data_IF_589605886412
#
_entry.id   IF_589605886412
#
_cell.length_a   1.000
_cell.length_b   1.000
_cell.length_c   1.000
_cell.angle_alpha   90.00
_cell.angle_beta   90.00
_cell.angle_gamma   90.00
#
_symmetry.space_group_name_H-M   'P 1'
#
loop_
_entity.id
_entity.type
_entity.pdbx_description
1 polymer ?
#
# COMPACT_ATOMS: atom_id res chain seq x y z
N UNK A 1 48.22 46.78 34.30
CA UNK A 1 49.46 46.84 35.43
C UNK A 1 48.96 46.02 36.42
N UNK A 2 49.65 44.95 36.55
CA UNK A 2 50.39 44.17 37.64
C UNK A 2 51.26 44.88 39.04
N UNK A 3 50.57 44.18 40.08
CA UNK A 3 51.40 42.84 40.56
C UNK A 3 50.68 41.86 41.65
N UNK A 4 50.59 40.89 41.27
CA UNK A 4 51.78 39.79 41.78
C UNK A 4 52.22 39.62 43.50
N UNK A 5 51.50 38.94 44.23
CA UNK A 5 51.49 37.23 44.25
C UNK A 5 53.11 36.69 45.63
N UNK A 6 52.23 36.36 46.76
CA UNK A 6 53.40 35.08 47.54
C UNK A 6 52.32 34.09 48.28
N UNK A 7 52.41 32.97 48.70
CA UNK A 7 53.12 31.97 48.65
C UNK A 7 53.08 30.53 49.56
N UNK A 8 53.22 29.44 48.69
CA UNK A 8 53.27 28.15 49.99
C UNK A 8 51.44 27.68 50.20
N UNK A 9 51.08 26.29 50.04
CA UNK A 9 51.93 25.20 49.16
C UNK A 9 51.81 24.13 50.40
N UNK A 10 50.80 23.17 51.04
CA UNK A 10 50.96 21.80 51.33
C UNK A 10 49.94 20.85 50.92
N UNK A 11 49.83 20.44 50.00
CA UNK A 11 50.67 18.95 49.13
C UNK A 11 49.58 17.72 50.73
N UNK A 12 48.64 17.31 49.75
CA UNK A 12 49.03 15.66 50.30
C UNK A 12 48.43 14.84 48.88
N UNK A 13 49.51 13.71 48.73
CA UNK A 13 48.86 12.63 47.90
C UNK A 13 48.97 11.91 47.54
N UNK A 14 48.36 10.60 47.33
CA UNK A 14 48.68 9.66 46.72
C UNK A 14 47.94 8.29 47.28
N UNK A 15 47.15 7.32 47.16
CA UNK A 15 47.17 6.44 45.99
C UNK A 15 46.20 5.41 46.20
N UNK A 16 45.72 5.76 45.02
CA UNK A 16 44.68 4.11 43.71
C UNK A 16 43.90 3.18 44.19
N UNK A 17 43.03 3.10 43.51
CA UNK A 17 42.57 2.18 42.85
C UNK A 17 41.70 1.86 42.04
N UNK A 18 42.32 1.62 40.63
CA UNK A 18 41.61 1.09 39.48
C UNK A 18 40.71 0.45 39.21
N UNK A 19 39.52 0.54 38.72
CA UNK A 19 38.29 -0.23 38.25
C UNK A 19 38.35 0.20 36.72
N UNK A 20 38.28 -0.98 36.41
CA UNK A 20 38.63 -0.99 34.45
C UNK A 20 37.34 -0.38 33.56
N UNK A 21 37.82 0.60 32.68
CA UNK A 21 36.98 1.13 31.72
C UNK A 21 37.00 -0.11 30.84
N UNK A 22 36.42 -1.06 30.53
CA UNK A 22 35.92 -1.99 29.58
C UNK A 22 36.06 -1.32 28.08
N UNK A 23 36.78 -0.97 26.79
CA UNK A 23 35.94 -0.49 25.92
C UNK A 23 34.61 -0.83 25.27
N UNK A 24 33.53 -0.63 25.45
CA UNK A 24 32.44 -0.88 25.14
C UNK A 24 32.85 -0.30 23.46
N UNK A 25 32.50 -1.68 22.71
CA UNK A 25 32.57 -1.82 21.41
C UNK A 25 31.66 -1.01 21.02
N UNK A 26 31.56 0.01 19.75
CA UNK A 26 31.11 0.64 19.01
C UNK A 26 30.65 -0.22 17.99
N UNK A 27 29.33 -1.41 18.55
CA UNK A 27 28.67 -2.19 17.62
C UNK A 27 29.24 -1.49 16.32
N UNK A 28 29.28 -1.79 15.35
CA UNK A 28 28.92 -1.61 14.04
C UNK A 28 27.27 -1.79 13.71
N UNK A 29 26.90 -0.80 13.32
CA UNK A 29 25.60 -0.91 12.78
C UNK A 29 25.45 -1.70 12.05
N UNK A 30 23.90 -2.48 12.53
CA UNK A 30 23.94 -3.96 12.07
C UNK A 30 23.27 -3.55 10.48
N UNK A 31 24.02 -4.42 9.33
CA UNK A 31 24.03 -4.47 8.23
C UNK A 31 22.15 -4.15 7.83
N UNK A 32 22.04 -3.01 6.79
CA UNK A 32 20.53 -2.44 6.94
C UNK A 32 19.82 -4.08 6.67
N UNK A 33 18.71 -4.16 7.18
CA UNK A 33 17.72 -5.95 6.98
C UNK A 33 17.89 -5.59 5.30
N UNK A 34 17.59 -6.70 4.35
CA UNK A 34 17.74 -7.08 3.20
C UNK A 34 16.37 -7.49 2.89
N UNK A 35 15.28 -6.49 1.84
CA UNK A 35 14.43 -7.08 1.46
C UNK A 35 14.65 -7.46 0.10
N UNK A 36 14.46 -9.07 0.03
CA UNK A 36 14.61 -9.67 -1.12
C UNK A 36 13.37 -9.98 -1.88
N UNK A 37 13.16 -10.37 -3.41
CA UNK A 37 12.14 -10.95 -3.81
C UNK A 37 12.61 -11.41 -5.05
N UNK A 38 11.74 -12.38 -5.52
CA UNK A 38 12.40 -13.25 -6.91
C UNK A 38 11.35 -12.28 -7.85
N UNK A 39 12.36 -11.58 -8.97
CA UNK A 39 11.71 -10.50 -10.42
C UNK A 39 11.33 -11.97 -11.12
N UNK A 40 10.77 -11.35 -11.70
CA UNK A 40 10.00 -12.42 -12.41
C UNK A 40 10.29 -12.16 -13.97
N UNK A 41 10.35 -10.40 -14.30
CA UNK A 41 10.67 -9.94 -15.59
C UNK A 41 12.10 -10.35 -16.05
N UNK A 42 13.05 -10.04 -14.52
CA UNK A 42 14.67 -10.43 -14.71
C UNK A 42 15.06 -12.17 -14.97
N UNK A 43 13.94 -12.25 -14.05
CA UNK A 43 14.26 -14.29 -13.92
C UNK A 43 15.45 -14.32 -12.55
N UNK A 44 15.59 -13.20 -11.75
CA UNK A 44 16.68 -13.25 -10.79
C UNK A 44 15.95 -12.78 -9.74
N UNK A 45 16.66 -12.79 -8.37
CA UNK A 45 16.22 -12.41 -7.10
C UNK A 45 16.72 -11.10 -6.77
N UNK A 46 16.23 -10.07 -6.93
CA UNK A 46 16.57 -8.57 -6.39
C UNK A 46 16.46 -8.28 -4.90
N UNK A 47 17.19 -7.25 -4.36
CA UNK A 47 17.12 -6.94 -2.67
C UNK A 47 16.92 -5.55 -2.95
N UNK A 48 16.87 -5.05 -1.86
CA UNK A 48 17.11 -3.73 -1.35
C UNK A 48 16.78 -3.83 0.16
N UNK A 49 18.22 -2.45 0.02
CA UNK A 49 17.94 -2.10 2.14
C UNK A 49 16.30 -1.76 2.63
N UNK A 50 16.24 -2.24 3.61
CA UNK A 50 14.82 -1.99 4.41
C UNK A 50 15.37 -0.52 4.85
N UNK A 51 14.40 0.74 4.66
CA UNK A 51 14.25 1.84 4.75
C UNK A 51 13.57 2.29 6.50
N UNK A 52 13.72 3.29 6.69
CA UNK A 52 13.48 4.16 7.80
C UNK A 52 11.99 4.93 6.68
N UNK A 53 10.98 5.72 7.74
CA UNK A 53 10.26 6.19 7.16
C UNK A 53 11.15 8.02 6.95
N UNK A 54 11.36 8.68 5.82
CA UNK A 54 11.63 9.79 5.61
C UNK A 54 13.10 8.80 4.22
N UNK A 55 13.34 8.25 4.12
CA UNK A 55 14.07 7.37 3.31
C UNK A 55 13.80 6.40 2.50
N UNK A 56 14.29 5.77 1.29
CA UNK A 56 13.61 5.28 0.25
C UNK A 56 15.08 3.99 -0.18
N UNK A 57 15.04 3.38 -0.70
CA UNK A 57 15.73 2.38 -1.54
C UNK A 57 14.79 1.81 -2.96
N UNK A 58 15.60 1.12 -3.84
CA UNK A 58 14.75 0.44 -4.84
C UNK A 58 16.01 -0.46 -5.22
N UNK A 59 15.47 -1.60 -5.59
CA UNK A 59 16.11 -3.01 -6.39
C UNK A 59 17.75 -2.39 -6.66
N UNK A 60 18.69 -3.00 -6.22
CA UNK A 60 20.04 -2.37 -6.82
C UNK A 60 20.92 -1.11 -6.14
N UNK A 61 19.94 -0.60 -5.32
CA UNK A 61 20.38 0.45 -4.43
C UNK A 61 21.10 -0.66 -3.11
N UNK A 62 22.35 0.06 -3.32
CA UNK A 62 23.33 -0.37 -1.77
C UNK A 62 22.60 -0.29 -0.16
N UNK A 63 22.03 1.58 -0.68
CA UNK A 63 22.27 2.20 0.72
C UNK A 63 20.78 2.83 0.80
N UNK A 64 20.22 3.05 2.11
CA UNK A 64 18.86 4.27 2.07
C UNK A 64 19.41 5.09 1.46
N UNK A 65 18.27 6.46 0.66
CA UNK A 65 18.97 7.83 0.31
C UNK A 65 17.37 8.50 1.00
N UNK A 66 17.73 9.77 1.73
CA UNK A 66 16.52 10.40 1.67
C UNK A 66 15.68 11.04 1.06
N UNK A 67 14.69 11.39 1.03
CA UNK A 67 13.31 11.52 -0.13
C UNK A 67 13.98 12.50 -0.30
N UNK A 68 14.06 12.52 -2.07
CA UNK A 68 14.76 13.67 -2.81
C UNK A 68 13.29 14.82 -2.25
N UNK A 69 14.23 16.13 -2.68
CA UNK A 69 13.46 17.92 -1.73
C UNK A 69 13.23 18.92 -3.50
N UNK A 70 12.88 19.56 -2.96
CA UNK A 70 12.30 20.50 -3.97
C UNK A 70 13.68 20.69 -5.29
N UNK A 71 14.89 20.98 -4.30
CA UNK A 71 16.90 21.39 -5.26
C UNK A 71 16.82 19.59 -6.13
N UNK A 72 16.55 18.68 -5.81
CA UNK A 72 16.64 17.61 -6.84
C UNK A 72 15.73 17.02 -7.72
N UNK A 73 14.30 18.18 -7.36
CA UNK A 73 13.23 18.17 -8.60
C UNK A 73 13.66 19.30 -9.78
N UNK A 74 14.43 20.30 -9.07
CA UNK A 74 14.82 20.79 -10.09
C UNK A 74 15.95 20.82 -11.17
N UNK A 75 17.07 20.33 -10.51
CA UNK A 75 18.15 20.05 -10.84
C UNK A 75 18.91 18.84 -11.06
N UNK A 76 17.98 17.36 -10.71
CA UNK A 76 18.56 16.23 -10.99
C UNK A 76 17.69 14.93 -11.52
N UNK A 77 16.02 15.42 -11.68
CA UNK A 77 15.06 14.73 -12.34
C UNK A 77 14.88 15.02 -13.67
N UNK A 78 14.75 13.95 -14.71
CA UNK A 78 14.73 14.17 -16.33
C UNK A 78 13.27 13.73 -16.28
N UNK A 79 12.85 14.15 -16.65
CA UNK A 79 11.23 13.83 -17.23
C UNK A 79 11.22 13.19 -18.53
N UNK A 80 10.51 11.76 -18.73
CA UNK A 80 10.71 11.38 -19.46
C UNK A 80 9.12 10.97 -20.27
N UNK A 81 8.41 10.14 -20.73
CA UNK A 81 7.20 10.05 -21.26
C UNK A 81 6.25 10.68 -20.44
N UNK A 82 4.96 11.11 -21.01
CA UNK A 82 3.67 10.57 -19.86
C UNK A 82 2.81 9.19 -19.94
N UNK A 83 3.31 8.34 -19.11
CA UNK A 83 2.55 7.44 -18.82
C UNK A 83 0.87 7.36 -18.58
N UNK A 84 0.30 7.62 -17.95
CA UNK A 84 -1.09 8.44 -17.99
C UNK A 84 -1.78 9.32 -17.53
N UNK A 85 -3.11 9.91 -17.68
CA UNK A 85 -3.51 11.02 -16.69
C UNK A 85 -5.21 10.71 -16.35
N UNK A 86 -5.43 11.15 -15.44
CA UNK A 86 -6.20 11.32 -14.24
C UNK A 86 -6.71 12.27 -14.08
N UNK A 87 -7.81 12.80 -13.38
CA UNK A 87 -8.73 14.01 -13.11
C UNK A 87 -7.54 14.76 -12.25
N UNK A 88 -7.04 14.21 -11.36
CA UNK A 88 -5.93 14.95 -10.02
C UNK A 88 -4.13 15.05 -10.73
N UNK A 89 -4.09 14.13 -11.30
CA UNK A 89 -2.71 14.12 -11.54
C UNK A 89 -2.78 13.82 -13.21
N UNK A 90 -1.58 13.84 -13.42
CA UNK A 90 -0.62 13.56 -14.54
C UNK A 90 0.74 12.83 -14.44
N UNK A 91 1.00 11.36 -14.84
CA UNK A 91 1.35 10.61 -14.19
C UNK A 91 2.80 10.33 -15.66
N UNK A 92 4.32 10.51 -15.38
CA UNK A 92 5.17 10.90 -16.21
C UNK A 92 6.32 9.41 -15.95
N UNK A 93 6.87 8.65 -16.37
CA UNK A 93 8.24 8.78 -16.70
C UNK A 93 9.46 9.62 -16.05
N UNK A 94 10.08 9.26 -15.20
CA UNK A 94 11.03 10.30 -14.57
C UNK A 94 12.21 9.40 -14.01
N UNK A 95 13.70 10.30 -14.66
CA UNK A 95 15.06 9.22 -14.08
C UNK A 95 15.53 10.24 -13.22
N UNK A 96 16.37 10.07 -12.33
CA UNK A 96 16.70 10.08 -11.32
C UNK A 96 18.12 9.49 -11.19
N UNK A 97 19.69 9.77 -11.04
CA UNK A 97 20.46 8.96 -11.34
C UNK A 97 20.36 7.98 -12.57
N UNK A 98 20.76 6.86 -12.62
CA UNK A 98 20.90 5.71 -13.08
C UNK A 98 19.54 4.94 -12.60
N UNK A 99 18.26 5.57 -12.01
CA UNK A 99 17.28 5.09 -11.54
C UNK A 99 16.01 5.46 -12.34
N UNK A 100 14.95 4.82 -12.12
CA UNK A 100 13.77 5.23 -13.40
C UNK A 100 12.27 5.17 -11.58
N UNK A 101 11.63 5.92 -12.25
CA UNK A 101 10.89 6.48 -11.26
C UNK A 101 9.34 6.94 -11.68
N UNK A 102 8.62 7.20 -10.92
CA UNK A 102 7.31 7.59 -11.44
C UNK A 102 6.77 8.83 -11.04
N UNK A 103 7.18 9.80 -11.62
CA UNK A 103 6.24 11.45 -11.71
C UNK A 103 4.91 11.92 -11.44
N UNK A 104 4.36 11.93 -10.28
CA UNK A 104 2.75 12.42 -9.75
C UNK A 104 3.15 14.11 -10.03
N UNK A 105 1.86 14.31 -11.21
CA UNK A 105 2.14 15.49 -10.95
C UNK A 105 0.84 16.50 -10.97
N UNK A 106 0.20 17.35 -9.81
CA UNK A 106 -1.48 17.60 -9.94
C UNK A 106 -1.51 18.12 -11.33
N UNK A 107 -2.88 18.80 -11.49
CA UNK A 107 -3.20 19.12 -12.57
C UNK A 107 -3.55 20.67 -12.92
N UNK A 108 -3.70 21.01 -13.86
CA UNK A 108 -3.74 22.67 -13.66
C UNK A 108 -4.97 23.17 -12.97
N UNK A 109 -6.19 21.64 -12.54
CA UNK A 109 -7.74 22.24 -12.13
C UNK A 109 -7.47 22.13 -11.15
N UNK A 110 -7.75 23.29 -10.23
CA UNK A 110 -7.38 23.36 -8.91
C UNK A 110 -8.51 22.95 -7.92
N UNK A 111 -9.50 22.01 -8.51
CA UNK A 111 -10.92 21.37 -7.86
C UNK A 111 -10.23 20.19 -7.34
N UNK A 112 -9.38 19.70 -7.38
CA UNK A 112 -8.64 18.23 -7.37
C UNK A 112 -7.25 18.51 -6.60
N UNK A 113 -7.11 19.44 -6.13
CA UNK A 113 -5.96 19.96 -5.28
C UNK A 113 -5.96 19.15 -3.95
N UNK A 114 -7.25 19.48 -3.17
CA UNK A 114 -7.10 18.75 -1.95
C UNK A 114 -6.91 17.29 -1.94
N UNK A 115 -7.48 16.46 -3.13
CA UNK A 115 -7.71 15.02 -3.62
C UNK A 115 -6.15 14.86 -3.56
N UNK A 116 -5.24 15.40 -4.27
CA UNK A 116 -3.56 15.48 -4.81
C UNK A 116 -2.96 15.39 -3.59
N UNK A 117 -3.43 16.37 -2.05
CA UNK A 117 -2.65 16.46 -1.40
C UNK A 117 -3.04 15.51 -0.29
N UNK A 118 -4.38 15.28 -0.23
CA UNK A 118 -4.71 14.75 0.77
C UNK A 118 -3.73 12.90 0.22
N UNK A 119 -4.08 12.38 -1.11
CA UNK A 119 -3.40 11.25 -1.32
C UNK A 119 -1.85 11.40 -1.32
N UNK A 120 -0.75 12.53 -1.04
CA UNK A 120 0.52 12.48 -0.83
C UNK A 120 0.33 12.50 0.90
N UNK A 121 -0.59 12.88 1.52
CA UNK A 121 -0.43 13.40 3.14
C UNK A 121 -0.75 11.73 3.45
N UNK A 122 -1.76 10.84 2.73
CA UNK A 122 -1.80 9.59 2.99
C UNK A 122 -0.40 8.27 2.63
N UNK A 123 0.06 8.95 1.23
CA UNK A 123 1.68 8.10 1.16
C UNK A 123 2.55 7.96 1.92
N UNK A 124 2.47 9.44 2.54
CA UNK A 124 3.56 9.65 3.45
C UNK A 124 3.27 8.94 4.82
N UNK A 125 2.20 9.16 5.18
CA UNK A 125 1.87 8.75 6.97
C UNK A 125 2.11 7.00 6.85
N UNK A 126 1.74 6.45 5.69
CA UNK A 126 2.11 4.86 5.23
C UNK A 126 3.24 4.60 5.32
N UNK A 127 4.23 5.51 4.64
CA UNK A 127 5.47 4.66 4.90
C UNK A 127 6.14 4.16 5.77
N UNK A 128 6.78 2.81 5.99
CA UNK A 128 6.95 1.80 4.95
C UNK A 128 6.19 0.77 4.67
N UNK A 129 4.68 0.61 4.84
CA UNK A 129 4.37 -0.64 4.67
C UNK A 129 4.37 -1.29 3.31
N UNK A 130 5.07 -2.46 2.99
CA UNK A 130 5.53 -3.14 1.88
C UNK A 130 4.07 -3.16 0.63
N UNK A 131 2.67 -2.97 1.43
CA UNK A 131 1.65 -3.25 0.40
C UNK A 131 1.49 -1.80 0.16
N UNK A 132 2.10 -0.45 0.83
CA UNK A 132 2.10 1.11 0.39
C UNK A 132 2.91 1.35 -1.08
N UNK A 133 2.15 2.08 -2.01
CA UNK A 133 3.62 2.26 -3.08
C UNK A 133 4.64 3.39 -1.93
N UNK A 134 6.08 3.10 -3.02
CA UNK A 134 6.90 3.62 -1.96
C UNK A 134 6.87 5.25 -2.17
N UNK A 135 7.22 6.18 -1.55
CA UNK A 135 7.81 7.43 -1.60
C UNK A 135 8.90 7.47 -1.84
N UNK A 136 9.29 8.17 -3.29
CA UNK A 136 10.90 8.48 -3.63
C UNK A 136 11.15 9.69 -2.50
N UNK A 137 10.22 11.49 -2.94
CA UNK A 137 10.34 12.64 -2.65
C UNK A 137 8.93 13.18 -2.75
N UNK A 138 9.14 14.39 -2.54
CA UNK A 138 7.92 15.22 -2.89
C UNK A 138 8.54 16.93 -2.79
N UNK A 139 8.12 17.57 -3.81
CA UNK A 139 8.29 18.92 -4.08
C UNK A 139 6.70 19.39 -4.49
N UNK A 140 5.78 20.51 -4.05
CA UNK A 140 5.08 21.38 -4.00
C UNK A 140 4.17 20.40 -4.68
N UNK A 141 3.86 20.29 -6.21
CA UNK A 141 2.46 20.02 -6.66
C UNK A 141 3.08 18.32 -7.11
N UNK A 142 4.10 17.88 -7.06
CA UNK A 142 4.87 16.94 -7.79
C UNK A 142 5.34 16.00 -6.69
N UNK A 143 5.13 14.75 -6.78
CA UNK A 143 5.69 13.63 -6.42
C UNK A 143 6.66 12.78 -6.37
N UNK A 144 7.22 11.35 -6.76
CA UNK A 144 7.95 10.50 -7.07
C UNK A 144 7.67 9.28 -6.22
N UNK A 145 6.90 8.61 -7.06
CA UNK A 145 7.19 6.93 -5.91
C UNK A 145 7.89 6.26 -6.85
N UNK A 146 8.01 4.97 -6.51
CA UNK A 146 8.72 3.67 -7.00
C UNK A 146 8.39 3.69 -8.63
N UNK A 147 8.95 2.78 -9.17
CA UNK A 147 8.12 2.44 -10.61
C UNK A 147 8.32 1.01 -10.85
N UNK A 148 7.04 0.56 -11.53
CA UNK A 148 6.52 -0.67 -11.08
C UNK A 148 6.49 -1.39 -12.43
N UNK A 149 6.83 -1.95 -12.93
CA UNK A 149 7.10 -2.24 -14.68
C UNK A 149 5.35 -3.30 -15.02
N UNK A 150 5.11 -3.63 -14.30
CA UNK A 150 3.82 -4.35 -14.69
C UNK A 150 2.93 -3.45 -14.55
N UNK A 151 2.78 -2.10 -13.98
CA UNK A 151 1.81 -1.10 -14.35
C UNK A 151 0.86 -1.71 -13.60
N UNK A 152 -0.45 -1.20 -13.59
CA UNK A 152 -2.24 -0.90 -12.82
C UNK A 152 -2.73 -2.37 -13.22
N UNK A 153 -2.83 -3.20 -11.85
CA UNK A 153 -3.10 -4.85 -11.82
C UNK A 153 -4.94 -4.50 -12.44
N UNK A 154 -5.30 -3.74 -12.57
CA UNK A 154 -6.47 -4.02 -14.04
C UNK A 154 -5.95 -4.62 -15.57
N UNK A 155 -4.72 -4.66 -15.24
CA UNK A 155 -3.91 -5.70 -16.55
C UNK A 155 -3.57 -6.50 -16.04
N UNK A 156 -3.95 -7.32 -14.86
CA UNK A 156 -3.66 -8.79 -14.25
C UNK A 156 -3.93 -9.74 -15.58
N UNK A 157 -4.54 -9.76 -15.94
CA UNK A 157 -4.71 -11.16 -17.15
C UNK A 157 -4.11 -10.83 -18.30
N UNK A 158 -3.93 -9.38 -18.49
CA UNK A 158 -2.79 -9.46 -19.76
C UNK A 158 -1.49 -9.71 -19.76
N UNK A 159 -1.12 -9.93 -18.43
CA UNK A 159 0.01 -10.20 -18.14
C UNK A 159 0.10 -11.62 -17.63
N UNK A 160 -0.49 -12.39 -16.95
CA UNK A 160 -0.52 -13.78 -16.85
C UNK A 160 -1.25 -14.32 -17.84
N UNK A 161 -1.87 -13.89 -19.47
CA UNK A 161 -1.87 -14.38 -20.94
C UNK A 161 -1.05 -14.42 -21.57
N UNK A 162 0.04 -13.55 -21.22
CA UNK A 162 1.23 -13.20 -21.85
C UNK A 162 2.06 -14.47 -21.85
N UNK A 163 2.87 -14.99 -23.08
CA UNK A 163 3.62 -16.68 -23.33
C UNK A 163 4.82 -16.54 -22.09
N UNK A 164 5.13 -15.44 -21.47
CA UNK A 164 6.06 -15.32 -20.75
C UNK A 164 6.27 -15.06 -19.26
N UNK A 165 4.50 -15.47 -18.91
CA UNK A 165 3.77 -14.90 -17.86
C UNK A 165 3.10 -16.10 -17.67
N UNK A 166 2.37 -17.15 -18.17
CA UNK A 166 1.33 -17.95 -17.94
C UNK A 166 1.84 -19.19 -17.50
N UNK A 167 3.21 -19.66 -17.25
CA UNK A 167 3.45 -20.67 -16.42
C UNK A 167 4.03 -19.65 -14.65
N UNK A 168 3.00 -18.90 -14.60
CA UNK A 168 2.96 -18.05 -12.90
C UNK A 168 1.89 -18.20 -13.00
N UNK A 169 0.88 -18.34 -14.05
CA UNK A 169 -0.74 -18.19 -13.83
C UNK A 169 -1.32 -19.49 -13.13
N UNK A 170 -0.73 -18.52 -12.02
CA UNK A 170 -1.58 -20.65 -11.05
C UNK A 170 -2.15 -19.99 -9.97
N UNK A 171 -2.94 -20.94 -9.09
CA UNK A 171 -3.81 -20.57 -8.09
C UNK A 171 -3.25 -20.06 -6.73
N UNK A 172 -2.12 -21.30 -6.77
CA UNK A 172 -1.61 -20.27 -5.49
C UNK A 172 -0.98 -18.67 -5.45
N UNK A 173 -0.48 -18.29 -6.63
CA UNK A 173 -0.39 -16.75 -7.34
C UNK A 173 -1.51 -16.14 -6.97
N UNK A 174 -2.75 -16.18 -8.29
CA UNK A 174 -3.80 -15.97 -8.18
C UNK A 174 -4.91 -15.58 -6.62
N UNK A 175 -4.47 -16.74 -5.36
CA UNK A 175 -5.15 -16.56 -4.17
C UNK A 175 -4.44 -15.90 -3.50
N UNK A 176 -3.02 -15.96 -3.55
CA UNK A 176 -1.60 -14.43 -2.93
C UNK A 176 -2.60 -12.74 -3.29
N UNK A 177 -2.66 -12.96 -4.67
CA UNK A 177 -3.60 -11.61 -5.11
C UNK A 177 -4.43 -11.09 -4.13
N UNK A 178 -5.31 -12.58 -4.02
CA UNK A 178 -6.51 -12.07 -3.12
C UNK A 178 -6.14 -11.73 -1.52
N UNK A 179 -5.26 -12.21 -1.03
CA UNK A 179 -4.70 -12.34 0.26
C UNK A 179 -3.99 -10.87 0.71
N UNK A 180 -3.04 -10.21 -0.68
CA UNK A 180 -2.82 -8.89 -0.52
C UNK A 180 -3.73 -8.18 -0.58
N UNK A 181 -5.02 -7.82 -1.29
CA UNK A 181 -6.20 -7.43 -1.25
C UNK A 181 -6.74 -7.31 -0.05
N UNK A 182 -7.14 -8.05 0.90
CA UNK A 182 -7.48 -8.31 1.93
C UNK A 182 -6.51 -7.51 2.85
N UNK A 183 -5.30 -8.04 3.11
CA UNK A 183 -4.36 -7.23 4.05
C UNK A 183 -4.12 -6.18 3.98
N UNK A 184 -4.32 -5.50 2.81
CA UNK A 184 -4.18 -3.98 2.52
C UNK A 184 -5.61 -3.42 2.85
N UNK A 185 -6.64 -3.71 2.64
CA UNK A 185 -7.97 -2.99 3.51
C UNK A 185 -7.80 -3.60 5.29
N UNK A 186 -7.13 -4.51 5.69
CA UNK A 186 -7.05 -5.09 7.26
C UNK A 186 -6.20 -3.36 7.42
N UNK A 187 -4.99 -3.43 6.67
CA UNK A 187 -3.84 -2.58 7.01
C UNK A 187 -4.77 -0.96 7.03
N UNK A 188 -5.49 -0.61 5.96
CA UNK A 188 -6.22 0.97 5.87
C UNK A 188 -7.68 1.05 6.91
N UNK A 189 -7.85 -0.57 7.17
CA UNK A 189 -8.97 -0.03 8.50
C UNK A 189 -8.38 -0.11 10.14
N UNK A 190 -6.98 -0.58 10.09
CA UNK A 190 -6.50 -0.39 11.34
C UNK A 190 -4.90 0.98 11.60
N UNK A 191 -5.26 1.45 10.56
CA UNK A 191 -4.07 2.00 10.06
C UNK A 191 -4.24 3.24 11.21
N UNK A 192 -2.85 3.73 11.25
CA UNK A 192 -2.21 5.07 12.04
C UNK A 192 -2.49 6.00 11.96
N UNK A 193 -3.63 6.67 10.72
CA UNK A 193 -4.84 7.74 10.54
C UNK A 193 -5.72 7.13 10.46
N UNK A 194 -6.29 6.40 11.45
CA UNK A 194 -7.58 5.61 11.72
C UNK A 194 -8.10 4.69 11.00
N UNK A 195 -9.65 4.44 11.12
CA UNK A 195 -10.08 3.90 9.53
C UNK A 195 -10.39 4.25 8.65
N UNK A 196 -9.65 3.84 7.34
CA UNK A 196 -9.59 5.05 5.84
C UNK A 196 -10.62 3.39 5.47
N UNK A 197 -11.11 4.38 4.46
CA UNK A 197 -12.08 3.61 3.56
C UNK A 197 -11.56 4.04 2.25
N UNK A 198 -11.67 2.85 0.80
CA UNK A 198 -10.96 3.05 -0.06
C UNK A 198 -12.59 3.11 -0.71
N UNK A 199 -12.45 4.55 -1.35
CA UNK A 199 -13.38 5.41 -1.79
C UNK A 199 -13.49 5.13 -3.46
N UNK A 200 -12.36 5.04 -4.11
CA UNK A 200 -12.49 5.51 -5.29
C UNK A 200 -12.52 3.85 -6.20
N UNK A 201 -13.49 3.00 -5.60
CA UNK A 201 -13.98 1.82 -5.80
C UNK A 201 -15.14 1.52 -6.30
N UNK A 202 -15.87 2.18 -7.14
CA UNK A 202 -17.40 1.78 -7.28
C UNK A 202 -17.43 0.99 -8.49
N UNK A 203 -16.52 0.19 -8.99
CA UNK A 203 -16.95 -1.17 -10.00
C UNK A 203 -15.21 -1.28 -9.98
N UNK A 204 -15.24 -2.90 -10.47
CA UNK A 204 -13.80 -4.21 -10.16
C UNK A 204 -12.70 -3.22 -11.20
N UNK A 205 -12.85 -2.83 -12.34
CA UNK A 205 -12.03 -2.06 -13.11
C UNK A 205 -11.29 -0.95 -12.67
N UNK A 206 -11.81 -0.44 -12.54
CA UNK A 206 -11.57 1.39 -11.40
C UNK A 206 -11.26 0.63 -9.97
N UNK A 207 -11.56 -0.39 -9.52
CA UNK A 207 -10.75 -0.89 -7.87
C UNK A 207 -9.67 -1.47 -8.29
N UNK A 208 -8.77 -2.24 -8.96
CA UNK A 208 -8.25 -2.85 -9.82
C UNK A 208 -7.18 -1.52 -10.15
N UNK A 209 -7.41 -0.08 -10.71
CA UNK A 209 -6.51 0.59 -10.89
C UNK A 209 -6.04 1.36 -9.90
N UNK A 210 -6.11 1.24 -8.68
CA UNK A 210 -5.89 1.93 -7.75
C UNK A 210 -4.94 1.09 -6.99
N UNK A 211 -4.68 -0.24 -7.65
CA UNK A 211 -2.93 -1.13 -7.01
C UNK A 211 -1.89 -1.20 -8.60
N UNK A 212 -1.16 -1.09 -8.23
CA UNK A 212 0.27 -1.40 -9.06
C UNK A 212 0.47 -3.01 -8.90
N UNK A 213 0.76 -3.61 -9.54
CA UNK A 213 1.55 -4.98 -9.37
C UNK A 213 3.19 -4.99 -9.69
N UNK A 214 3.79 -5.23 -8.49
CA UNK A 214 5.41 -5.28 -8.64
C UNK A 214 5.37 -6.45 -9.57
N UNK A 215 7.19 -6.57 -9.72
CA UNK A 215 7.59 -7.73 -10.59
C UNK A 215 7.38 -9.06 -9.95
N UNK A 216 7.38 -9.39 -8.83
CA UNK A 216 7.20 -10.64 -8.07
C UNK A 216 5.65 -11.11 -7.85
N UNK A 217 4.59 -9.94 -9.08
CA UNK A 217 3.17 -10.30 -9.03
C UNK A 217 2.78 -9.92 -7.35
N UNK A 218 2.86 -9.51 -7.01
CA UNK A 218 2.01 -8.16 -5.60
C UNK A 218 1.45 -7.56 -5.85
N UNK A 219 0.28 -7.00 -5.31
CA UNK A 219 -0.16 -6.18 -5.15
C UNK A 219 0.34 -4.67 -4.32
N UNK A 220 0.28 -3.73 -4.83
CA UNK A 220 0.88 -2.30 -3.96
C UNK A 220 -0.34 -1.30 -4.13
N UNK A 221 -0.73 -1.56 -3.04
CA UNK A 221 -1.46 -0.08 -3.37
C UNK A 221 -1.16 1.80 -3.63
N UNK A 222 -1.34 2.31 -5.05
CA UNK A 222 -1.12 2.61 -5.05
C UNK A 222 -2.03 4.43 -5.06
N UNK A 223 -2.70 4.56 -5.47
CA UNK A 223 -3.78 5.87 -5.52
C UNK A 223 -4.91 5.93 -4.46
N UNK A 224 -4.07 6.81 -3.38
CA UNK A 224 -4.64 7.18 -1.85
C UNK A 224 -5.49 8.64 -2.25
N UNK A 225 -5.60 8.93 -3.21
CA UNK A 225 -6.57 10.46 -3.07
C UNK A 225 -7.88 10.18 -2.36
N UNK A 226 -8.10 9.64 -2.63
CA UNK A 226 -9.58 9.25 -1.48
C UNK A 226 -9.99 8.04 -0.85
N UNK A 227 -9.28 8.83 0.73
CA UNK A 227 -9.01 7.57 1.71
C UNK A 227 -9.84 8.55 3.06
N UNK A 228 -11.31 8.67 2.72
CA UNK A 228 -11.90 9.36 4.17
C UNK A 228 -11.69 8.94 5.18
N UNK A 229 -11.80 9.41 6.27
CA UNK A 229 -11.67 8.45 7.91
C UNK A 229 -12.88 8.40 8.62
N UNK A 230 -13.04 7.42 9.28
CA UNK A 230 -14.44 6.91 9.70
C UNK A 230 -13.94 6.75 11.31
N UNK A 231 -14.14 7.67 11.84
CA UNK A 231 -13.95 7.85 13.55
C UNK A 231 -15.41 7.83 13.79
N UNK A 232 -15.59 6.34 14.91
CA UNK A 232 -16.83 6.00 15.45
C UNK A 232 -17.09 6.47 16.91
N UNK A 233 -15.76 6.99 17.43
CA UNK A 233 -16.07 8.01 18.57
C UNK A 233 -16.25 9.12 18.72
N UNK A 234 -16.39 10.04 16.98
CA UNK A 234 -16.70 11.09 17.02
C UNK A 234 -17.64 11.44 16.21
N UNK A 235 -18.73 10.15 16.35
CA UNK A 235 -19.75 9.66 14.93
C UNK A 235 -19.66 10.09 13.80
N UNK A 236 -19.07 10.07 13.31
CA UNK A 236 -17.76 10.40 11.97
C UNK A 236 -18.02 9.63 10.92
N UNK A 237 -19.09 9.79 10.05
CA UNK A 237 -18.86 8.42 8.88
C UNK A 237 -18.97 9.05 7.62
N UNK A 238 -18.68 8.43 6.72
CA UNK A 238 -18.24 9.11 5.31
C UNK A 238 -19.37 8.71 4.19
N UNK A 239 -18.87 9.43 3.09
CA UNK A 239 -19.29 9.51 1.44
C UNK A 239 -18.15 9.09 0.50
N UNK A 240 -18.38 8.34 -0.36
CA UNK A 240 -17.14 8.06 -1.34
C UNK A 240 -17.91 9.34 -2.31
N UNK A 241 -17.73 10.85 -2.05
CA UNK A 241 -17.98 11.95 -3.31
C UNK A 241 -19.26 11.84 -2.64
N UNK A 242 -19.98 12.82 -4.15
CA UNK A 242 -20.96 13.73 -3.91
C UNK A 242 -21.50 13.73 -5.06
N UNK A 243 -21.61 12.57 -5.76
CA UNK A 243 -22.77 12.11 -6.55
C UNK A 243 -23.25 10.78 -6.46
N UNK A 244 -24.63 10.81 -7.01
CA UNK A 244 -25.23 9.30 -7.10
C UNK A 244 -24.69 8.03 -7.43
N UNK A 245 -24.65 7.12 -6.87
CA UNK A 245 -23.49 5.93 -7.11
C UNK A 245 -24.59 4.70 -7.04
N UNK A 246 -24.35 3.98 -8.23
CA UNK A 246 -25.80 2.41 -9.03
C UNK A 246 -24.85 1.72 -9.05
N UNK A 247 -25.40 0.52 -9.11
CA UNK A 247 -24.88 -1.01 -9.51
C UNK A 247 -24.55 -1.64 -8.37
N UNK A 248 -24.62 -3.15 -8.51
CA UNK A 248 -24.41 -3.78 -7.68
C UNK A 248 -23.13 -4.63 -7.00
N UNK A 249 -21.91 -3.80 -7.47
CA UNK A 249 -20.56 -3.59 -7.02
C UNK A 249 -20.24 -3.27 -5.64
N UNK A 250 -21.09 -1.80 -5.53
CA UNK A 250 -20.69 -1.33 -4.55
C UNK A 250 -21.52 -1.67 -3.37
N UNK A 251 -21.81 -1.22 -2.09
CA UNK A 251 -22.52 -2.04 -0.72
C UNK A 251 -23.74 -1.14 -1.14
N UNK A 252 -24.88 -2.04 -0.53
CA UNK A 252 -26.36 -1.39 -0.53
C UNK A 252 -26.55 0.01 -0.05
N UNK A 253 -25.53 0.14 1.20
CA UNK A 253 -25.47 1.41 1.69
C UNK A 253 -25.29 2.82 1.33
N UNK A 254 -24.65 2.48 -0.20
CA UNK A 254 -23.98 3.34 -0.69
C UNK A 254 -25.02 3.88 -1.72
N UNK A 255 -26.21 2.93 -2.05
CA UNK A 255 -27.32 3.63 -3.04
C UNK A 255 -28.11 4.42 -2.10
N UNK A 256 -28.40 5.47 -3.05
CA UNK A 256 -29.55 6.33 -2.98
C UNK A 256 -30.92 5.24 -2.17
N UNK A 257 -31.31 5.76 -0.96
CA UNK A 257 -32.54 4.95 -0.41
C UNK A 257 -33.87 5.21 -0.70
N UNK A 258 -33.73 6.56 -1.15
CA UNK A 258 -35.10 7.34 -1.28
C UNK A 258 -35.56 7.00 -2.67
N UNK A 259 -36.55 6.01 -3.17
CA UNK A 259 -37.43 5.59 -4.48
C UNK A 259 -37.99 6.55 -5.11
N UNK A 260 -38.65 7.59 -4.17
CA UNK A 260 -39.82 8.99 -4.32
C UNK A 260 -39.35 9.76 -5.06
N UNK A 261 -38.03 10.25 -4.78
CA UNK A 261 -37.64 11.57 -4.98
C UNK A 261 -36.17 11.69 -5.78
N UNK A 262 -35.41 12.39 -6.61
CA UNK A 262 -34.26 12.35 -6.86
C UNK A 262 -33.14 12.82 -6.30
N UNK A 263 -32.05 12.38 -6.10
CA UNK A 263 -30.85 12.20 -5.65
C UNK A 263 -30.56 13.63 -5.15
N UNK A 264 -29.99 13.78 -3.84
CA UNK A 264 -29.84 14.96 -2.90
C UNK A 264 -28.45 14.74 -2.05
N UNK A 265 -27.28 15.12 -2.30
CA UNK A 265 -25.92 14.43 -1.69
C UNK A 265 -26.37 14.79 -0.24
N UNK A 266 -26.84 16.31 0.59
CA UNK A 266 -26.81 16.45 1.82
C UNK A 266 -27.74 15.13 2.45
N UNK A 267 -28.66 14.80 1.72
CA UNK A 267 -29.67 13.65 2.47
C UNK A 267 -29.18 12.62 2.44
N UNK A 268 -28.13 12.23 1.24
CA UNK A 268 -27.80 10.43 1.74
C UNK A 268 -26.82 10.29 2.66
N UNK A 269 -27.35 8.78 3.36
CA UNK A 269 -26.87 8.94 4.72
C UNK A 269 -25.69 8.66 4.57
N UNK A 270 -24.65 8.63 5.37
CA UNK A 270 -23.38 8.28 5.86
C UNK A 270 -22.74 6.99 6.00
N UNK A 271 -21.79 6.36 5.49
CA UNK A 271 -21.65 4.84 5.39
C UNK A 271 -20.38 4.51 6.16
N UNK A 272 -19.83 3.31 6.67
CA UNK A 272 -18.45 3.25 7.34
C UNK A 272 -17.59 2.03 6.06
N UNK A 273 -16.26 1.72 6.84
CA UNK A 273 -15.70 0.80 6.09
C UNK A 273 -15.99 -0.87 5.53
N UNK A 274 -17.28 -1.03 6.06
CA UNK A 274 -17.75 -2.22 5.66
C UNK A 274 -18.27 -2.20 4.42
N UNK A 275 -18.48 -1.28 3.81
CA UNK A 275 -18.12 -0.98 1.90
C UNK A 275 -17.16 -1.30 1.48
N UNK A 276 -16.03 -1.61 2.02
CA UNK A 276 -14.83 -2.53 1.17
C UNK A 276 -14.93 -3.73 1.32
N UNK A 277 -15.85 -4.12 2.48
CA UNK A 277 -16.26 -5.74 3.05
C UNK A 277 -16.83 -6.13 1.62
N UNK A 278 -17.79 -5.36 1.33
CA UNK A 278 -18.80 -5.70 0.69
C UNK A 278 -18.13 -5.90 -0.91
N UNK A 279 -17.03 -5.24 -1.40
CA UNK A 279 -16.26 -5.39 -2.29
C UNK A 279 -15.42 -6.60 -2.53
N UNK A 280 -14.89 -7.08 -1.39
CA UNK A 280 -13.73 -8.44 -1.23
C UNK A 280 -14.51 -10.17 -2.07
N UNK A 281 -15.80 -10.41 -2.29
CA UNK A 281 -15.79 -11.30 -3.12
C UNK A 281 -15.64 -11.04 -4.32
N UNK A 282 -16.29 -10.28 -4.91
CA UNK A 282 -16.25 -9.54 -6.28
C UNK A 282 -14.65 -9.63 -6.88
N UNK A 283 -14.02 -8.73 -6.24
CA UNK A 283 -12.67 -8.61 -6.19
C UNK A 283 -11.67 -10.13 -6.65
N UNK A 284 -11.96 -10.65 -5.41
CA UNK A 284 -11.22 -12.36 -5.45
C UNK A 284 -11.96 -12.96 -6.30
N UNK A 285 -13.07 -13.15 -6.50
CA UNK A 285 -13.93 -14.13 -7.02
C UNK A 285 -13.24 -13.73 -8.74
N UNK A 286 -13.02 -12.43 -9.53
CA UNK A 286 -12.26 -12.07 -10.58
C UNK A 286 -10.99 -12.83 -10.45
N UNK A 287 -10.29 -12.21 -9.42
CA UNK A 287 -8.48 -12.71 -9.75
C UNK A 287 -8.39 -14.02 -9.53
N UNK A 288 -9.45 -14.95 -8.78
CA UNK A 288 -9.40 -16.39 -9.18
C UNK A 288 -9.75 -17.00 -10.14
N UNK A 289 -10.24 -15.81 -10.90
CA UNK A 289 -10.89 -16.66 -12.16
C UNK A 289 -11.38 -18.15 -12.29
N UNK A 290 -11.70 -18.99 -13.54
CA UNK A 290 -12.79 -20.04 -13.69
C UNK A 290 -11.97 -21.23 -13.74
N UNK A 291 -10.40 -21.79 -13.56
CA UNK A 291 -9.58 -23.00 -13.19
C UNK A 291 -10.69 -24.11 -12.21
N UNK A 292 -10.45 -25.52 -12.59
CA UNK A 292 -10.85 -26.16 -11.93
C UNK A 292 -10.73 -25.93 -10.24
N UNK A 293 -9.58 -25.60 -9.78
CA UNK A 293 -8.71 -25.26 -8.67
C UNK A 293 -9.22 -24.38 -8.16
N UNK A 294 -9.75 -23.26 -9.08
CA UNK A 294 -10.27 -22.03 -8.51
C UNK A 294 -12.22 -22.24 -8.23
N UNK A 295 -12.18 -23.20 -8.97
CA UNK A 295 -13.80 -22.93 -8.49
C UNK A 295 -13.73 -24.16 -7.36
N UNK A 296 -12.82 -24.91 -6.16
CA UNK A 296 -12.87 -25.51 -5.62
C UNK A 296 -12.80 -24.55 -4.45
N UNK A 297 -11.82 -24.03 -4.49
CA UNK A 297 -11.60 -22.62 -3.85
C UNK A 297 -12.69 -22.23 -3.35
N UNK A 298 -13.31 -21.29 -4.21
CA UNK A 298 -14.54 -20.41 -4.36
C UNK A 298 -15.04 -21.58 -3.55
N UNK A 299 -15.73 -22.61 -3.75
CA UNK A 299 -16.35 -23.19 -2.49
C UNK A 299 -16.00 -23.31 -1.34
N UNK A 300 -14.81 -23.42 -1.05
CA UNK A 300 -13.87 -23.29 0.55
C UNK A 300 -14.44 -21.66 0.74
N UNK A 301 -14.26 -20.86 -0.05
CA UNK A 301 -14.81 -19.25 0.30
C UNK A 301 -15.93 -18.86 0.40
N UNK A 302 -16.82 -19.80 0.28
CA UNK A 302 -18.51 -19.46 0.02
C UNK A 302 -18.87 -18.64 1.28
N UNK A 303 -18.57 -19.54 2.43
CA UNK A 303 -19.09 -18.97 3.85
C UNK A 303 -18.89 -17.46 4.37
N UNK A 304 -17.08 -17.15 3.72
CA UNK A 304 -16.86 -15.65 4.23
C UNK A 304 -17.27 -15.16 3.19
N UNK A 305 -17.57 -15.23 1.70
CA UNK A 305 -18.08 -14.43 0.96
C UNK A 305 -19.03 -14.19 0.86
N UNK A 306 -20.28 -15.11 1.51
CA UNK A 306 -21.50 -14.68 2.07
C UNK A 306 -21.47 -13.69 3.36
N UNK A 307 -21.09 -14.00 4.01
CA UNK A 307 -20.96 -13.22 5.31
C UNK A 307 -20.29 -11.70 4.59
N UNK A 308 -19.83 -11.67 3.77
CA UNK A 308 -19.21 -10.18 3.39
C UNK A 308 -20.55 -9.16 2.89
N UNK A 309 -21.12 -9.91 2.45
CA UNK A 309 -22.10 -9.52 1.19
C UNK A 309 -23.81 -9.23 1.91
N UNK A 310 -23.24 -9.63 3.26
CA UNK A 310 -24.82 -9.16 3.79
C UNK A 310 -25.47 -7.91 4.23
N UNK A 311 -26.77 -7.64 3.69
CA UNK A 311 -27.27 -6.67 3.33
C UNK A 311 -26.75 -4.88 4.98
N UNK A 312 -27.11 -5.80 6.22
CA UNK A 312 -26.57 -5.39 7.12
C UNK A 312 -25.19 -5.09 7.43
N UNK A 313 -24.63 -3.94 7.60
CA UNK A 313 -23.53 -3.56 7.38
C UNK A 313 -22.55 -4.28 8.67
N UNK A 314 -22.71 -3.96 10.03
CA UNK A 314 -22.84 -4.39 11.20
C UNK A 314 -22.51 -6.53 11.37
N UNK A 315 -23.46 -6.66 10.35
CA UNK A 315 -23.69 -8.39 10.70
C UNK A 315 -21.87 -8.49 9.51
N UNK A 316 -21.69 -8.06 8.86
CA UNK A 316 -20.30 -8.44 8.10
C UNK A 316 -18.98 -8.04 8.96
N UNK A 317 -18.08 -9.34 8.17
CA UNK A 317 -16.43 -9.20 9.13
C UNK A 317 -15.75 -8.30 8.96
N UNK A 318 -14.99 -7.68 9.49
CA UNK A 318 -14.07 -7.05 9.57
C UNK A 318 -12.84 -7.64 8.44
N UNK A 319 -12.14 -6.62 7.77
CA UNK A 319 -10.66 -7.02 7.05
C UNK A 319 -10.24 -7.51 7.91
N UNK A 320 -9.97 -7.79 9.20
CA UNK A 320 -8.71 -8.39 9.54
C UNK A 320 -9.58 -10.26 9.78
N UNK A 321 -10.43 -10.13 9.76
CA UNK A 321 -11.09 -11.18 10.51
C UNK A 321 -11.26 -12.19 8.89
N UNK A 322 -11.66 -11.69 8.17
CA UNK A 322 -11.42 -12.01 6.32
C UNK A 322 -10.01 -12.54 6.09
N UNK A 323 -8.84 -12.00 6.08
CA UNK A 323 -7.43 -12.35 6.35
C UNK A 323 -7.31 -13.53 7.22
N UNK A 324 -7.78 -13.53 8.33
CA UNK A 324 -7.39 -14.63 8.96
C UNK A 324 -8.31 -16.17 8.73
N UNK A 325 -9.67 -15.55 8.28
CA UNK A 325 -9.99 -16.99 7.35
C UNK A 325 -9.24 -17.66 6.34
N UNK A 326 -8.91 -16.88 5.53
CA UNK A 326 -8.00 -16.93 3.95
C UNK A 326 -7.04 -17.44 4.29
N UNK A 327 -6.09 -17.32 5.30
CA UNK A 327 -4.96 -17.91 5.92
C UNK A 327 -5.11 -19.55 6.17
N UNK A 328 -6.57 -19.50 7.16
CA UNK A 328 -6.73 -20.68 7.32
C UNK A 328 -7.18 -21.53 6.21
N UNK A 329 -8.28 -21.54 5.30
CA UNK A 329 -8.56 -22.18 3.77
C UNK A 329 -7.88 -22.05 3.50
N UNK A 330 -6.41 -21.57 3.18
CA UNK A 330 -5.10 -21.94 2.27
C UNK A 330 -4.43 -22.89 2.76
N UNK A 331 -4.38 -23.06 4.07
CA UNK A 331 -3.64 -24.02 4.87
C UNK A 331 -4.04 -25.57 4.49
N UNK A 332 -5.71 -25.20 4.69
CA UNK A 332 -6.55 -26.60 4.72
C UNK A 332 -6.67 -26.93 3.29
N UNK A 333 -7.19 -25.81 1.96
CA UNK A 333 -7.03 -26.27 0.86
C UNK A 333 -5.20 -27.33 -0.05
N UNK A 334 -4.15 -26.29 0.58
CA UNK A 334 -3.02 -26.72 -0.09
C UNK A 334 -2.75 -27.88 0.76
N UNK A 335 -2.99 -28.81 1.82
CA UNK A 335 -2.85 -30.01 2.36
C UNK A 335 -3.53 -30.75 2.33
N UNK A 336 -4.73 -30.59 1.53
CA UNK A 336 -5.47 -31.37 0.52
C UNK A 336 -4.81 -31.97 -0.85
N UNK A 337 -4.11 -30.94 -1.29
CA UNK A 337 -3.43 -31.29 -2.71
C UNK A 337 -2.46 -31.84 -2.54
N UNK A 338 -1.55 -31.78 -1.83
CA UNK A 338 -0.19 -32.32 -1.58
C UNK A 338 -0.76 -33.76 -0.99
N UNK A 339 -1.64 -34.72 -0.58
CA UNK A 339 -2.62 -35.66 -0.36
C UNK A 339 -2.41 -36.34 -1.29
N UNK A 340 -3.19 -35.26 -2.51
CA UNK A 340 -3.57 -36.17 -4.14
C UNK A 340 -2.33 -36.37 -5.22
N UNK A 341 -1.80 -35.62 -4.89
CA UNK A 341 -0.59 -36.01 -5.34
C UNK A 341 0.57 -36.96 -5.43
N UNK A 342 0.47 -37.83 -4.34
CA UNK A 342 1.27 -38.99 -3.65
C UNK A 342 0.59 -39.95 -4.19
N UNK A 343 -0.73 -40.11 -4.88
CA UNK A 343 -1.60 -41.63 -5.41
C UNK A 343 -1.59 -41.23 -6.79
#
# INVERSE_FOLDING_TARGET
MLPAVKHGLYVLLLLFAQEGVSPGHTALPEPPSLLCYQDMLLNKQVCRPACLTGYFAVAGMNSCHQWLTCEDFDTNITIGRKIASGLGKMVYEAHWQNQTFVMNKATKDNKYWSDFHHGLTMITAFQTHPHIIQLVGHCNKRYLTEFHPLMSADHLFDHLKSKEHTLHDTIELRYQLCMDYVNILAYLHSSPRGTRVMCDSNDLTKTLSQFLLRSDLRLILNDLDALPEVNRSKNQFIKCGHREIGGEFVAPEQLWPYLERPFVDADMPSYDEKSDIWKIPSVCSYVLGSSSDAVLLKLHLLHIHSRCQYEEPELRPTAKEVAEEYERIWKVFTSRKGQRSEL
#
